data_IF_330306518742
#
_entry.id   IF_330306518742
#
_cell.length_a   1.000
_cell.length_b   1.000
_cell.length_c   1.000
_cell.angle_alpha   90.00
_cell.angle_beta   90.00
_cell.angle_gamma   90.00
#
_symmetry.space_group_name_H-M   'P 1'
#
loop_
_entity.id
_entity.type
_entity.pdbx_description
1 polymer ?
#
# COMPACT_ATOMS: atom_id res chain seq x y z
N UNK A 1 -7.81 -22.68 -21.80
CA UNK A 1 -8.48 -22.82 -20.41
C UNK A 1 -7.39 -22.53 -19.25
N UNK A 2 -5.95 -23.99 -18.69
CA UNK A 2 -5.35 -23.32 -18.77
C UNK A 2 -4.22 -22.20 -18.22
N UNK A 3 -4.16 -21.96 -20.05
CA UNK A 3 -3.39 -20.49 -20.16
C UNK A 3 -3.99 -19.33 -20.46
N UNK A 4 -5.82 -19.30 -20.19
CA UNK A 4 -6.12 -18.47 -19.82
C UNK A 4 -6.13 -17.98 -18.52
N UNK A 5 -6.31 -18.74 -17.77
CA UNK A 5 -6.06 -18.77 -16.22
C UNK A 5 -4.61 -18.01 -15.65
N UNK A 6 -3.69 -18.69 -16.09
CA UNK A 6 -2.39 -18.17 -15.96
C UNK A 6 -2.07 -17.04 -16.55
N UNK A 7 -2.49 -16.95 -17.80
CA UNK A 7 -2.19 -15.13 -17.92
C UNK A 7 -2.87 -14.05 -17.45
N UNK A 8 -4.34 -14.22 -17.00
CA UNK A 8 -5.43 -13.52 -15.98
C UNK A 8 -4.09 -13.26 -14.49
N UNK A 9 -3.91 -14.97 -13.73
CA UNK A 9 -3.02 -14.93 -12.52
C UNK A 9 -1.64 -13.96 -12.53
N UNK A 10 -1.05 -13.62 -14.05
CA UNK A 10 -0.01 -13.22 -14.00
C UNK A 10 -0.08 -11.90 -14.30
N UNK A 11 -1.40 -11.74 -14.94
CA UNK A 11 -1.37 -10.18 -14.98
C UNK A 11 -1.93 -9.50 -13.47
N UNK A 12 -2.48 -10.00 -12.44
CA UNK A 12 -3.06 -9.44 -11.56
C UNK A 12 -1.60 -9.24 -10.54
N UNK A 13 -0.61 -10.37 -10.54
CA UNK A 13 0.21 -10.66 -9.53
C UNK A 13 1.31 -9.19 -10.03
N UNK A 14 1.30 -9.24 -11.37
CA UNK A 14 1.74 -7.95 -11.86
C UNK A 14 1.57 -6.61 -11.54
N UNK A 15 0.05 -6.38 -11.48
CA UNK A 15 -0.61 -5.38 -11.01
C UNK A 15 -0.46 -5.26 -9.69
N UNK A 16 -0.79 -6.73 -8.51
CA UNK A 16 -0.27 -6.32 -7.00
C UNK A 16 1.16 -5.40 -6.97
N UNK A 17 2.33 -6.09 -7.39
CA UNK A 17 3.54 -6.09 -7.90
C UNK A 17 3.60 -4.63 -7.99
N UNK A 18 3.53 -4.22 -9.28
CA UNK A 18 3.59 -2.82 -8.91
C UNK A 18 2.76 -1.63 -7.99
N UNK A 19 1.60 -2.09 -7.59
CA UNK A 19 1.28 -1.40 -6.25
C UNK A 19 2.21 -1.24 -4.97
N UNK A 20 2.43 -2.68 -4.91
CA UNK A 20 3.63 -2.93 -3.43
C UNK A 20 4.57 -1.74 -3.75
N UNK A 21 5.32 -1.73 -5.37
CA UNK A 21 6.31 -0.97 -5.43
C UNK A 21 6.08 0.19 -5.31
N UNK A 22 4.92 0.85 -5.50
CA UNK A 22 4.96 2.69 -5.56
C UNK A 22 4.82 2.94 -4.06
N UNK A 23 4.06 1.79 -3.14
CA UNK A 23 3.92 1.81 -1.69
C UNK A 23 5.29 1.76 -1.07
N UNK A 24 6.46 0.74 -1.52
CA UNK A 24 7.95 0.73 -0.80
C UNK A 24 8.26 1.93 -1.40
N UNK A 25 7.94 2.43 -2.32
CA UNK A 25 8.27 4.18 -2.57
C UNK A 25 8.10 4.99 -1.83
N UNK A 26 6.91 5.25 -1.30
CA UNK A 26 5.81 5.97 -0.17
C UNK A 26 6.82 6.02 0.84
N UNK A 27 6.48 4.87 1.06
CA UNK A 27 7.03 4.23 2.55
C UNK A 27 8.08 4.51 2.86
N UNK A 28 9.24 4.73 1.99
CA UNK A 28 10.92 5.23 2.22
C UNK A 28 10.73 6.71 2.12
N UNK A 29 9.96 7.55 1.15
CA UNK A 29 9.38 8.88 1.72
C UNK A 29 9.58 9.08 3.21
N UNK A 30 8.25 8.13 3.61
CA UNK A 30 7.66 8.25 4.96
C UNK A 30 8.74 7.64 6.06
N UNK A 31 9.29 7.25 5.50
CA UNK A 31 10.89 7.14 6.44
C UNK A 31 11.93 8.04 7.13
N UNK A 32 11.74 9.00 5.65
CA UNK A 32 12.62 9.71 5.52
C UNK A 32 11.93 10.62 6.92
N UNK A 33 11.11 11.30 6.86
CA UNK A 33 9.89 12.11 7.57
C UNK A 33 10.10 12.06 8.84
N UNK A 34 9.74 10.22 9.03
CA UNK A 34 9.96 9.77 10.58
C UNK A 34 11.31 10.38 11.22
N UNK A 35 12.60 9.43 10.48
CA UNK A 35 13.63 9.81 10.89
C UNK A 35 14.02 10.99 11.17
N UNK A 36 13.97 12.05 10.16
CA UNK A 36 13.93 13.40 10.96
C UNK A 36 13.39 13.88 12.07
N UNK A 37 12.01 13.26 11.96
CA UNK A 37 11.33 13.51 13.26
C UNK A 37 12.16 13.68 14.59
N UNK A 38 12.61 11.91 14.72
CA UNK A 38 13.16 11.05 15.69
C UNK A 38 14.94 11.95 15.60
N UNK A 39 15.31 12.19 14.99
CA UNK A 39 16.41 12.85 14.89
C UNK A 39 16.63 14.24 15.90
N UNK A 40 15.55 15.38 15.46
CA UNK A 40 15.13 16.44 16.51
C UNK A 40 14.91 16.35 17.82
N UNK A 41 14.12 15.11 17.89
CA UNK A 41 13.40 15.00 19.42
C UNK A 41 14.49 14.63 20.23
N UNK A 42 14.39 15.53 21.43
CA UNK A 42 15.11 15.50 22.84
C UNK A 42 14.65 14.50 23.15
N UNK A 43 15.27 13.32 23.76
CA UNK A 43 14.85 11.97 24.29
C UNK A 43 16.00 11.01 23.60
N UNK A 44 15.71 9.62 24.47
CA UNK A 44 16.18 8.58 24.09
C UNK A 44 15.43 7.87 22.92
N UNK A 45 16.23 7.52 22.00
CA UNK A 45 16.34 6.29 20.68
C UNK A 45 15.66 5.03 21.19
N UNK A 46 14.55 4.87 21.64
CA UNK A 46 13.55 3.32 21.74
C UNK A 46 13.24 2.47 20.08
N UNK A 47 14.13 1.51 20.51
CA UNK A 47 14.39 1.59 18.71
C UNK A 47 13.01 0.27 18.64
N UNK A 48 12.43 -0.23 19.72
CA UNK A 48 11.20 -1.18 19.35
C UNK A 48 10.19 0.14 19.43
N UNK A 49 9.85 1.16 19.87
CA UNK A 49 8.65 2.03 19.98
C UNK A 49 8.99 2.47 18.17
N UNK A 50 10.15 2.53 17.64
CA UNK A 50 10.69 2.96 16.75
C UNK A 50 10.39 2.29 15.23
N UNK A 51 10.90 1.00 15.49
CA UNK A 51 10.36 -0.37 14.97
C UNK A 51 8.95 -0.46 14.70
N UNK A 52 7.93 -0.52 15.44
CA UNK A 52 6.70 -0.37 15.76
C UNK A 52 6.16 1.18 15.08
N UNK A 53 6.62 2.11 15.19
CA UNK A 53 6.41 3.24 14.41
C UNK A 53 6.53 2.74 12.94
N UNK A 54 7.19 2.36 12.22
CA UNK A 54 7.85 2.08 10.62
C UNK A 54 7.34 1.58 10.24
N UNK A 55 6.72 -0.02 11.43
CA UNK A 55 5.88 -0.85 10.55
C UNK A 55 4.44 -0.49 10.06
N UNK A 56 4.05 0.31 11.42
CA UNK A 56 2.52 0.58 10.95
C UNK A 56 2.49 1.59 9.98
N UNK A 57 3.22 2.70 10.16
CA UNK A 57 3.71 3.54 8.49
C UNK A 57 3.57 2.43 6.99
N UNK A 58 4.34 1.70 7.24
CA UNK A 58 4.29 0.43 5.65
C UNK A 58 3.11 0.03 5.94
N UNK A 59 1.84 -0.51 6.91
CA UNK A 59 0.62 -0.83 6.61
C UNK A 59 -0.07 0.40 6.42
N UNK A 60 0.00 1.52 6.37
CA UNK A 60 -0.63 2.83 6.34
C UNK A 60 -0.73 2.93 4.77
N UNK A 61 0.61 3.20 4.06
CA UNK A 61 1.13 3.54 2.94
C UNK A 61 0.63 2.50 2.04
N UNK A 62 0.75 0.79 2.32
CA UNK A 62 0.31 0.08 1.56
C UNK A 62 -1.17 0.33 1.33
N UNK A 63 -2.08 0.50 2.02
CA UNK A 63 -3.65 0.91 2.43
C UNK A 63 -4.08 2.36 1.49
N UNK A 64 -3.02 2.98 1.97
CA UNK A 64 -3.51 4.49 1.32
C UNK A 64 -3.40 4.22 -0.34
N UNK A 65 -2.50 3.52 -0.62
CA UNK A 65 -2.10 3.07 -1.97
C UNK A 65 -3.20 2.16 -2.88
N UNK A 66 -3.60 0.84 -1.95
CA UNK A 66 -4.65 -0.02 -2.42
C UNK A 66 -5.71 0.39 -2.74
N UNK A 67 -6.00 1.63 -1.68
CA UNK A 67 -7.90 2.69 -2.31
C UNK A 67 -6.96 3.43 -3.05
N UNK A 68 -6.29 4.11 -3.08
CA UNK A 68 -5.77 5.52 -4.65
C UNK A 68 -5.65 4.39 -5.87
N UNK A 69 -5.36 3.02 -5.56
CA UNK A 69 -5.18 2.30 -7.08
C UNK A 69 -6.56 2.18 -7.69
N UNK A 70 -7.77 1.78 -6.75
CA UNK A 70 -9.23 1.77 -7.13
C UNK A 70 -9.89 3.41 -7.54
N UNK A 71 -9.10 3.79 -7.67
CA UNK A 71 -9.48 5.32 -7.98
C UNK A 71 -8.70 6.08 -9.32
N UNK A 72 -7.12 5.75 -9.03
CA UNK A 72 -6.46 6.27 -9.73
C UNK A 72 -6.34 5.12 -11.41
N UNK A 73 -6.25 3.91 -11.24
CA UNK A 73 -6.77 2.40 -12.19
C UNK A 73 -8.25 3.25 -13.23
N UNK A 74 -9.21 3.24 -12.32
CA UNK A 74 -10.12 3.37 -13.90
C UNK A 74 -10.04 5.08 -14.30
N UNK A 75 -9.37 6.08 -13.58
CA UNK A 75 -9.37 7.07 -14.57
C UNK A 75 -8.31 6.98 -15.46
N UNK A 76 -7.48 6.44 -15.18
CA UNK A 76 -6.03 5.68 -16.17
C UNK A 76 -6.70 5.34 -17.27
N UNK A 77 -7.66 4.05 -16.72
CA UNK A 77 -8.24 3.14 -17.64
C UNK A 77 -9.02 4.45 -18.87
N UNK A 78 -9.85 5.03 -18.58
CA UNK A 78 -10.72 5.68 -19.01
C UNK A 78 -10.19 6.92 -20.13
N UNK A 79 -8.92 7.08 -19.60
CA UNK A 79 -7.81 8.33 -20.62
C UNK A 79 -6.91 7.55 -21.16
N UNK A 80 -6.99 5.70 -21.52
CA UNK A 80 -6.05 5.29 -22.16
C UNK A 80 -6.70 4.60 -22.89
N UNK A 81 -6.62 4.54 -24.10
CA UNK A 81 -7.14 3.83 -25.45
C UNK A 81 -6.14 2.72 -25.76
N UNK A 82 -6.96 1.45 -26.01
CA UNK A 82 -5.79 0.11 -26.74
C UNK A 82 -5.52 -1.09 -25.02
N UNK A 83 -4.81 -1.53 -25.85
CA UNK A 83 -4.39 -2.75 -25.03
C UNK A 83 -3.92 -2.76 -23.21
N UNK A 84 -3.53 -1.36 -23.39
CA UNK A 84 -2.85 -0.72 -21.90
C UNK A 84 -3.94 -0.47 -21.01
N UNK A 85 -5.46 -0.38 -21.65
CA UNK A 85 -6.72 -0.24 -20.88
C UNK A 85 -6.86 -1.76 -19.59
N UNK A 86 -6.45 -2.67 -20.38
CA UNK A 86 -7.09 -3.32 -19.97
C UNK A 86 -5.57 -4.04 -18.74
N UNK A 87 -5.03 -2.94 -18.63
CA UNK A 87 -3.24 -3.25 -17.48
C UNK A 87 -3.53 -2.14 -16.37
N UNK A 88 -4.89 -0.80 -17.16
CA UNK A 88 -5.11 -0.50 -15.81
C UNK A 88 -6.38 -0.63 -15.17
N UNK A 89 -7.29 -1.81 -15.64
CA UNK A 89 -8.29 -2.14 -15.57
C UNK A 89 -7.97 -3.30 -13.86
N UNK A 90 -6.70 -4.43 -14.72
CA UNK A 90 -6.09 -5.39 -13.85
C UNK A 90 -5.73 -4.79 -12.82
N UNK A 91 -5.15 -3.65 -12.85
CA UNK A 91 -4.41 -2.68 -11.57
C UNK A 91 -5.64 -2.47 -10.31
N UNK A 92 -6.57 -1.83 -10.93
CA UNK A 92 -7.87 -1.73 -10.19
C UNK A 92 -8.17 -3.05 -9.19
N UNK A 93 -8.20 -4.29 -10.16
CA UNK A 93 -9.02 -5.40 -9.29
C UNK A 93 -7.91 -5.86 -9.14
N UNK A 94 -6.85 -5.60 -8.90
CA UNK A 94 -5.21 -6.16 -8.06
C UNK A 94 -5.68 -5.05 -6.85
N UNK A 95 -5.67 -4.13 -6.45
CA UNK A 95 -6.04 -2.73 -5.82
C UNK A 95 -7.07 -3.61 -5.48
N UNK A 96 -8.42 -3.75 -5.35
CA UNK A 96 -9.42 -3.86 -4.73
C UNK A 96 -9.52 -5.35 -3.90
N UNK A 97 -8.36 -6.43 -4.30
CA UNK A 97 -8.24 -7.13 -4.02
C UNK A 97 -7.03 -7.04 -2.41
N UNK A 98 -6.22 -6.45 -2.35
CA UNK A 98 -5.16 -5.64 -1.80
C UNK A 98 -6.53 -4.87 -0.92
N UNK A 99 -7.13 -3.91 -1.23
CA UNK A 99 -7.99 -3.02 0.00
C UNK A 99 -8.61 -4.22 0.74
N UNK A 100 -9.72 -5.71 0.20
CA UNK A 100 -10.29 -6.39 1.01
C UNK A 100 -9.14 -7.10 1.93
N UNK A 101 -7.91 -7.09 1.98
CA UNK A 101 -6.84 -8.09 2.59
C UNK A 101 -6.23 -7.34 3.75
N UNK A 102 -6.02 -5.59 3.44
CA UNK A 102 -5.74 -4.91 4.24
C UNK A 102 -7.09 -4.65 5.40
N UNK A 103 -8.15 -4.65 4.84
CA UNK A 103 -9.61 -4.89 5.83
C UNK A 103 -9.33 -5.57 6.35
N UNK A 104 -8.99 -6.93 6.15
CA UNK A 104 -9.36 -8.48 7.00
C UNK A 104 -7.62 -7.79 7.63
N UNK A 105 -6.73 -7.50 7.67
CA UNK A 105 -5.69 -7.19 8.37
C UNK A 105 -5.99 -6.66 9.31
N UNK A 106 -6.52 -5.60 9.00
CA UNK A 106 -7.12 -4.43 10.18
C UNK A 106 -7.77 -4.99 10.99
N UNK A 107 -9.09 -5.54 10.50
CA UNK A 107 -9.68 -6.58 11.74
C UNK A 107 -9.40 -7.32 12.60
N UNK A 108 -8.09 -8.41 12.24
CA UNK A 108 -7.49 -8.81 12.78
C UNK A 108 -6.84 -8.05 13.67
N UNK A 109 -6.01 -6.98 13.37
CA UNK A 109 -5.03 -6.26 14.65
C UNK A 109 -5.70 -4.98 14.73
N UNK A 110 -7.28 -4.99 15.26
CA UNK A 110 -8.13 -4.50 15.83
C UNK A 110 -7.52 -3.88 17.15
N UNK A 111 -6.43 -4.16 17.40
CA UNK A 111 -6.36 -2.84 18.62
C UNK A 111 -4.57 -1.72 18.18
N UNK A 112 -4.71 -1.66 16.72
CA UNK A 112 -3.53 -0.96 16.31
C UNK A 112 -4.60 0.17 16.03
N UNK A 113 -4.40 1.43 16.74
CA UNK A 113 -5.27 2.84 16.61
C UNK A 113 -3.96 3.11 15.25
N UNK A 114 -4.18 3.30 14.51
CA UNK A 114 -3.37 3.56 13.08
C UNK A 114 -3.85 4.63 13.29
N UNK A 115 -4.50 5.56 13.20
CA UNK A 115 -4.28 7.03 13.99
C UNK A 115 -4.23 7.76 14.80
N UNK A 116 -3.78 6.88 16.15
CA UNK A 116 -3.08 7.62 16.70
C UNK A 116 -1.91 7.60 17.15
N UNK A 117 -0.94 8.44 16.50
CA UNK A 117 0.33 8.79 16.26
C UNK A 117 0.94 9.95 17.53
N UNK A 118 0.07 10.34 18.38
CA UNK A 118 -0.18 10.59 19.67
C UNK A 118 -0.70 9.54 21.15
N UNK A 119 0.06 9.23 21.96
CA UNK A 119 -0.11 8.98 23.02
C UNK A 119 1.04 9.00 24.23
N UNK A 120 1.24 9.90 24.70
CA UNK A 120 2.85 10.28 25.93
C UNK A 120 3.74 9.42 25.58
#
# INVERSE_FOLDING_TARGET
MMETIGEFLYSLLAGIGKLLLVAVIVWMIGLIILLFRELFRAGDLNIRTYLYKVWKMLLVCNEFIAYGSLIVGPIMAYRTEGDERLGYIMLSISGLILSVIYIYIRKRVKGIDLFKFNQK
#
